data_IF_739156058646
#
_entry.id   IF_739156058646
#
_cell.length_a   1.000
_cell.length_b   1.000
_cell.length_c   1.000
_cell.angle_alpha   90.00
_cell.angle_beta   90.00
_cell.angle_gamma   90.00
#
_symmetry.space_group_name_H-M   'P 1'
#
loop_
_entity.id
_entity.type
_entity.pdbx_description
1 polymer ?
#
# COMPACT_ATOMS: atom_id res chain seq x y z
N UNK A 1 -1.33 -39.00 60.73
CA UNK A 1 -1.34 -37.59 60.69
C UNK A 1 -0.33 -37.65 60.25
N UNK A 2 -0.24 -37.23 58.66
CA UNK A 2 1.18 -36.97 58.04
C UNK A 2 1.02 -35.58 57.20
N UNK A 3 1.49 -34.72 57.97
CA UNK A 3 1.91 -33.38 57.47
C UNK A 3 2.38 -33.06 55.81
N UNK A 4 1.89 -33.05 55.07
CA UNK A 4 2.67 -32.24 53.28
C UNK A 4 3.06 -31.08 53.70
N UNK A 5 4.37 -30.80 53.83
CA UNK A 5 5.07 -29.87 52.93
C UNK A 5 4.84 -29.04 51.66
N UNK A 6 4.63 -28.46 50.88
CA UNK A 6 4.81 -27.98 50.04
C UNK A 6 5.90 -26.64 50.05
N UNK A 7 6.75 -26.88 49.25
CA UNK A 7 7.82 -25.65 49.38
C UNK A 7 8.03 -24.27 48.70
N UNK A 8 7.94 -23.33 49.15
CA UNK A 8 7.73 -21.98 48.33
C UNK A 8 9.28 -21.47 47.30
N UNK A 9 8.34 -21.85 46.26
CA UNK A 9 9.70 -22.01 44.57
C UNK A 9 9.08 -21.18 43.68
N UNK A 10 7.86 -20.28 43.92
CA UNK A 10 7.03 -19.60 43.01
C UNK A 10 7.39 -17.98 43.29
N UNK A 11 7.75 -17.89 44.05
CA UNK A 11 7.64 -16.16 44.34
C UNK A 11 9.08 -15.78 43.90
N UNK A 12 10.24 -16.15 44.15
CA UNK A 12 11.28 -15.87 43.35
C UNK A 12 11.45 -15.22 41.85
N UNK A 13 10.73 -16.38 40.98
CA UNK A 13 10.65 -15.62 39.46
C UNK A 13 9.86 -14.51 39.34
N UNK A 14 8.82 -14.19 39.78
CA UNK A 14 8.02 -13.01 39.55
C UNK A 14 8.55 -11.86 40.44
N UNK A 15 9.40 -11.54 41.03
CA UNK A 15 10.42 -10.54 41.52
C UNK A 15 11.19 -10.06 40.74
N UNK A 16 12.11 -10.27 39.73
CA UNK A 16 13.06 -10.84 38.84
C UNK A 16 12.69 -10.23 36.92
N UNK A 17 11.13 -10.52 37.13
CA UNK A 17 10.78 -9.94 36.07
C UNK A 17 9.95 -8.37 36.31
N UNK A 18 9.81 -8.37 36.85
CA UNK A 18 8.98 -6.51 37.91
C UNK A 18 10.45 -5.90 37.72
N UNK A 19 11.25 -5.82 38.32
CA UNK A 19 12.46 -5.17 38.61
C UNK A 19 13.17 -4.53 37.09
N UNK A 20 12.99 -5.66 36.13
CA UNK A 20 13.57 -5.05 34.85
C UNK A 20 12.64 -4.05 33.90
N UNK A 21 11.47 -4.43 34.55
CA UNK A 21 10.79 -3.09 33.66
C UNK A 21 10.52 -2.01 34.55
N UNK A 22 10.89 -1.64 35.47
CA UNK A 22 11.42 -0.28 36.63
C UNK A 22 12.27 1.48 35.69
N UNK A 23 13.75 0.63 34.99
CA UNK A 23 14.46 1.38 34.48
C UNK A 23 14.32 2.15 32.95
N UNK A 24 13.65 1.55 32.26
CA UNK A 24 12.57 2.02 31.19
C UNK A 24 11.32 2.84 31.22
N UNK A 25 11.06 3.24 32.51
CA UNK A 25 9.94 3.78 32.69
C UNK A 25 10.38 5.86 32.69
N UNK A 26 11.24 5.90 32.85
CA UNK A 26 11.90 7.57 33.82
C UNK A 26 12.06 8.14 32.54
N UNK A 27 11.85 7.80 31.22
CA UNK A 27 11.92 8.84 30.09
C UNK A 27 10.78 8.95 28.84
N UNK A 28 9.60 8.03 29.13
CA UNK A 28 8.11 8.06 28.53
C UNK A 28 7.38 9.14 28.95
N UNK A 29 7.32 10.16 28.63
CA UNK A 29 6.34 11.10 29.30
C UNK A 29 4.94 11.55 28.19
N UNK A 30 4.29 11.92 28.98
CA UNK A 30 2.38 12.53 28.13
C UNK A 30 2.00 13.96 28.63
N UNK A 31 2.03 14.69 28.00
CA UNK A 31 0.92 15.66 28.54
C UNK A 31 0.35 16.22 27.52
N UNK A 32 -1.15 16.71 27.86
CA UNK A 32 -2.46 17.14 27.42
C UNK A 32 -2.65 18.45 27.32
N UNK A 33 -2.84 19.23 26.28
CA UNK A 33 -3.63 20.26 26.26
C UNK A 33 -5.09 20.45 26.16
N UNK A 34 -5.66 21.39 26.93
CA UNK A 34 -7.16 21.50 26.87
C UNK A 34 -7.65 20.86 25.59
N UNK A 35 -7.56 20.84 24.35
CA UNK A 35 -8.30 20.24 23.45
C UNK A 35 -8.14 18.92 22.49
N UNK A 36 -7.19 18.38 23.60
CA UNK A 36 -6.72 16.68 23.85
C UNK A 36 -5.33 16.61 22.77
N UNK A 37 -5.01 17.28 22.76
CA UNK A 37 -3.71 17.78 21.88
C UNK A 37 -2.72 16.82 23.10
N UNK A 38 -1.79 15.86 22.30
CA UNK A 38 -0.74 14.65 23.10
C UNK A 38 0.17 15.10 22.52
N UNK A 39 0.94 16.05 23.62
CA UNK A 39 2.50 16.07 23.62
C UNK A 39 3.67 14.66 24.34
N UNK A 40 3.73 13.58 23.27
CA UNK A 40 4.19 12.82 23.81
C UNK A 40 6.09 12.53 23.43
N UNK A 41 6.90 12.45 24.39
CA UNK A 41 8.15 11.72 24.21
C UNK A 41 8.54 10.22 24.57
N UNK A 42 8.80 9.60 23.90
CA UNK A 42 9.00 7.94 24.33
C UNK A 42 10.19 7.79 23.38
N UNK A 43 10.70 6.66 24.09
CA UNK A 43 11.89 5.78 23.72
C UNK A 43 10.98 4.44 22.74
N UNK A 44 11.54 4.52 21.61
CA UNK A 44 11.15 3.32 20.56
C UNK A 44 12.81 2.70 20.69
N UNK A 45 12.53 1.38 20.82
CA UNK A 45 13.71 0.53 20.86
C UNK A 45 13.59 0.29 19.59
N UNK A 46 14.89 -0.85 18.79
CA UNK A 46 14.88 -1.54 17.47
C UNK A 46 13.89 -2.21 17.59
N UNK A 47 12.75 -2.66 16.69
CA UNK A 47 12.19 -3.82 16.79
C UNK A 47 12.40 -5.34 16.23
N UNK A 48 12.23 -6.10 17.00
CA UNK A 48 12.54 -7.68 17.74
C UNK A 48 11.51 -8.86 17.15
N UNK A 49 10.41 -8.32 16.05
CA UNK A 49 9.76 -9.17 15.82
C UNK A 49 9.53 -9.19 14.48
N UNK A 50 10.75 -8.78 13.41
CA UNK A 50 10.92 -8.77 12.27
C UNK A 50 12.02 -9.24 12.06
N UNK A 51 12.41 -9.92 10.64
CA UNK A 51 13.64 -10.22 10.11
C UNK A 51 14.99 -9.53 10.47
N UNK A 52 15.75 -10.38 10.79
CA UNK A 52 17.19 -9.79 11.07
C UNK A 52 18.06 -8.53 9.84
N UNK A 53 17.10 -9.31 8.33
CA UNK A 53 17.50 -8.41 7.20
C UNK A 53 16.68 -7.11 7.29
N UNK A 54 15.19 -7.00 7.58
CA UNK A 54 14.44 -6.19 8.09
C UNK A 54 14.86 -5.06 9.56
N UNK A 55 15.48 -5.55 10.04
CA UNK A 55 16.27 -4.61 11.07
C UNK A 55 17.54 -3.96 10.38
N UNK A 56 17.78 -4.36 9.89
CA UNK A 56 18.87 -4.17 9.23
C UNK A 56 18.86 -2.69 8.29
N UNK A 57 17.70 -3.30 7.71
CA UNK A 57 17.29 -1.98 6.55
C UNK A 57 16.36 -1.10 6.75
N UNK A 58 15.79 -1.08 7.95
CA UNK A 58 15.01 -0.17 8.97
C UNK A 58 16.01 0.80 9.83
N UNK A 59 17.46 0.30 10.17
CA UNK A 59 18.76 0.94 10.25
C UNK A 59 19.21 1.89 9.42
N UNK A 60 19.10 1.52 8.12
CA UNK A 60 20.03 2.21 7.07
C UNK A 60 18.94 3.17 6.56
N UNK A 61 17.76 3.56 7.24
CA UNK A 61 16.54 3.86 6.59
C UNK A 61 17.07 5.56 7.46
N UNK A 62 17.48 5.10 8.63
CA UNK A 62 17.76 6.29 9.39
C UNK A 62 18.98 7.12 9.10
N UNK A 63 19.97 6.92 8.69
CA UNK A 63 21.05 7.18 8.20
C UNK A 63 21.22 7.93 6.43
N UNK A 64 19.98 7.51 5.86
CA UNK A 64 19.68 8.33 4.51
C UNK A 64 18.46 8.52 3.89
N UNK A 65 18.13 9.84 4.79
CA UNK A 65 17.78 10.76 5.15
C UNK A 65 17.69 12.02 3.93
N UNK A 66 17.12 11.53 2.58
CA UNK A 66 17.47 12.45 1.33
C UNK A 66 16.14 13.60 1.58
N UNK A 67 16.28 15.31 0.84
CA UNK A 67 15.44 15.96 1.18
C UNK A 67 15.12 16.58 -0.29
N UNK A 68 14.68 16.53 -1.22
CA UNK A 68 14.30 17.09 -2.72
C UNK A 68 13.80 18.14 -2.23
N UNK A 69 14.43 19.66 -3.15
CA UNK A 69 13.72 20.92 -3.35
C UNK A 69 12.85 21.24 -4.48
N UNK A 70 12.93 19.85 -5.49
CA UNK A 70 11.92 20.33 -6.54
C UNK A 70 11.28 18.92 -6.83
N UNK A 71 10.42 18.70 -7.77
CA UNK A 71 9.77 18.11 -7.98
C UNK A 71 10.75 16.81 -9.32
N UNK A 72 11.18 18.26 -9.96
CA UNK A 72 12.27 17.60 -10.87
C UNK A 72 13.38 16.47 -10.52
N UNK A 73 14.04 17.02 -9.33
CA UNK A 73 14.87 16.03 -8.40
C UNK A 73 14.09 14.98 -8.18
N UNK A 74 12.76 15.08 -7.49
CA UNK A 74 12.20 13.74 -6.96
C UNK A 74 11.74 13.13 -8.34
N UNK A 75 11.51 13.53 -8.81
CA UNK A 75 10.80 12.58 -10.40
C UNK A 75 12.48 11.51 -10.72
N UNK A 76 13.55 12.61 -10.85
CA UNK A 76 15.09 11.69 -11.25
C UNK A 76 15.16 10.98 -10.69
N UNK A 77 14.88 11.43 -9.16
CA UNK A 77 15.73 10.15 -8.00
C UNK A 77 14.68 8.81 -7.95
N UNK A 78 13.20 9.08 -8.62
CA UNK A 78 12.54 8.22 -8.40
C UNK A 78 13.27 7.16 -9.78
N UNK A 79 12.95 7.64 -10.37
CA UNK A 79 13.12 7.15 -11.45
C UNK A 79 14.42 6.26 -12.16
N UNK A 80 15.48 7.12 -10.83
CA UNK A 80 16.67 6.01 -11.19
C UNK A 80 16.84 4.69 -9.80
N UNK A 81 15.83 5.23 -8.83
CA UNK A 81 15.45 4.17 -8.12
C UNK A 81 14.87 3.06 -8.72
N UNK A 82 13.59 3.32 -9.32
CA UNK A 82 13.12 2.57 -9.68
C UNK A 82 13.72 1.55 -11.01
N UNK A 83 14.28 1.99 -11.71
CA UNK A 83 15.32 1.57 -12.83
C UNK A 83 16.12 0.09 -12.24
N UNK A 84 16.70 1.17 -11.33
CA UNK A 84 17.77 -0.57 -10.16
C UNK A 84 16.65 -1.43 -9.63
N UNK A 85 15.64 -1.20 -8.84
CA UNK A 85 14.87 -1.69 -8.47
C UNK A 85 13.66 -2.61 -9.15
N UNK A 86 13.85 -2.52 -10.31
CA UNK A 86 13.11 -3.08 -11.82
C UNK A 86 14.21 -4.16 -12.23
N UNK A 87 15.39 -3.50 -12.04
CA UNK A 87 16.50 -4.83 -12.78
C UNK A 87 16.78 -5.87 -11.77
N UNK A 88 16.23 -5.63 -10.35
CA UNK A 88 16.24 -6.91 -9.38
C UNK A 88 14.85 -8.03 -9.49
N UNK A 89 13.94 -6.87 -9.53
CA UNK A 89 12.57 -7.72 -10.16
C UNK A 89 12.53 -8.68 -11.30
N UNK A 90 12.84 -8.17 -12.00
CA UNK A 90 13.11 -8.99 -13.33
C UNK A 90 14.44 -10.34 -13.41
N UNK A 91 15.09 -10.06 -12.59
CA UNK A 91 16.02 -11.33 -12.21
C UNK A 91 15.79 -12.36 -11.37
N UNK A 92 14.53 -11.28 -10.09
CA UNK A 92 14.14 -12.57 -9.61
C UNK A 92 12.89 -13.36 -9.83
N UNK A 93 12.11 -12.66 -10.59
CA UNK A 93 10.66 -12.68 -11.27
C UNK A 93 10.40 -12.71 -12.31
N UNK A 94 11.16 -13.72 -13.55
CA UNK A 94 11.65 -13.60 -14.98
C UNK A 94 10.20 -13.56 -15.39
N UNK A 95 9.74 -12.45 -16.15
CA UNK A 95 8.60 -12.13 -17.46
C UNK A 95 8.90 -11.79 -18.77
N UNK A 96 7.93 -11.77 -19.82
CA UNK A 96 7.81 -11.00 -20.72
C UNK A 96 7.33 -9.70 -20.57
N UNK A 97 8.14 -8.62 -20.98
CA UNK A 97 7.51 -7.20 -20.96
C UNK A 97 7.47 -6.63 -22.43
N UNK A 98 6.08 -6.27 -22.87
CA UNK A 98 5.97 -5.59 -24.05
C UNK A 98 5.04 -4.44 -24.29
N UNK A 99 5.89 -3.03 -24.95
CA UNK A 99 4.93 -2.04 -24.47
C UNK A 99 3.97 -1.70 -25.48
N UNK A 100 2.90 -1.30 -24.63
CA UNK A 100 1.66 -1.15 -25.72
C UNK A 100 0.59 0.04 -25.34
N UNK A 101 -0.40 0.79 -26.77
CA UNK A 101 -1.35 1.59 -25.82
C UNK A 101 -2.87 0.88 -26.12
N UNK A 102 -2.94 0.98 -25.09
CA UNK A 102 -4.11 0.26 -24.65
C UNK A 102 -5.06 1.13 -24.28
N UNK A 103 -6.29 1.48 -24.72
CA UNK A 103 -7.53 2.39 -24.70
C UNK A 103 -6.73 4.09 -25.04
N UNK A 104 -5.85 4.27 -26.05
CA UNK A 104 -5.21 5.46 -26.03
C UNK A 104 -3.91 5.68 -25.01
N UNK A 105 -3.81 5.04 -23.71
CA UNK A 105 -2.86 5.07 -22.80
C UNK A 105 -1.78 4.06 -23.01
N UNK A 106 -0.73 4.72 -22.36
CA UNK A 106 0.57 3.57 -22.81
C UNK A 106 0.56 2.59 -21.54
N UNK A 107 0.98 1.39 -21.81
CA UNK A 107 0.79 0.43 -20.86
C UNK A 107 2.16 -0.87 -20.99
N UNK A 108 2.30 -1.05 -20.47
CA UNK A 108 3.50 -2.30 -20.16
C UNK A 108 2.64 -3.49 -20.04
N UNK A 109 2.83 -4.21 -20.92
CA UNK A 109 2.18 -5.65 -20.65
C UNK A 109 2.97 -6.50 -20.34
N UNK A 110 3.27 -7.62 -19.19
CA UNK A 110 4.06 -8.32 -18.39
C UNK A 110 3.44 -9.56 -18.43
N UNK A 111 3.76 -10.39 -19.11
CA UNK A 111 3.43 -12.09 -19.32
C UNK A 111 4.28 -12.84 -18.82
N UNK A 112 3.74 -13.83 -17.84
CA UNK A 112 4.75 -14.80 -17.36
C UNK A 112 5.01 -15.50 -18.21
N UNK A 113 6.41 -15.92 -17.70
CA UNK A 113 7.12 -16.67 -19.05
C UNK A 113 6.12 -18.02 -19.08
N UNK A 114 5.41 -18.70 -18.05
CA UNK A 114 4.15 -19.89 -18.20
C UNK A 114 3.16 -19.02 -17.87
N UNK A 115 1.74 -19.84 -18.11
CA UNK A 115 0.61 -19.33 -18.16
C UNK A 115 -0.05 -20.26 -18.10
N UNK A 116 -0.49 -21.18 -17.12
CA UNK A 116 -1.41 -21.86 -16.96
C UNK A 116 -2.81 -22.18 -18.12
N UNK A 117 -3.66 -22.88 -18.54
CA UNK A 117 -4.99 -22.65 -18.80
C UNK A 117 -5.66 -22.05 -18.09
N UNK A 118 -5.99 -22.87 -17.12
CA UNK A 118 -6.84 -21.65 -16.01
C UNK A 118 -6.40 -19.77 -16.40
N UNK A 119 -5.33 -19.58 -16.49
CA UNK A 119 -4.86 -18.05 -16.25
C UNK A 119 -5.26 -17.47 -17.64
N UNK A 120 -5.29 -18.10 -18.91
CA UNK A 120 -4.99 -17.49 -20.52
C UNK A 120 -6.08 -16.03 -20.12
N UNK A 121 -7.34 -16.59 -19.64
CA UNK A 121 -8.39 -15.20 -19.74
C UNK A 121 -8.81 -14.23 -18.50
N UNK A 122 -7.48 -14.27 -18.31
CA UNK A 122 -7.10 -13.58 -16.67
C UNK A 122 -6.39 -12.17 -17.40
N UNK A 123 -6.71 -11.46 -16.83
CA UNK A 123 -5.78 -9.81 -16.72
C UNK A 123 -5.93 -9.42 -15.43
N UNK A 124 -4.85 -8.68 -14.80
CA UNK A 124 -4.16 -7.82 -14.03
C UNK A 124 -3.90 -6.40 -14.79
N UNK A 125 -4.83 -5.36 -14.00
CA UNK A 125 -4.23 -4.20 -14.09
C UNK A 125 -3.61 -3.59 -12.58
N UNK A 126 -2.50 -3.14 -13.40
CA UNK A 126 -1.36 -2.71 -12.35
C UNK A 126 -1.93 -0.71 -11.87
N UNK A 127 -1.51 0.02 -11.31
CA UNK A 127 -1.58 1.24 -10.83
C UNK A 127 -0.56 1.12 -9.67
N UNK A 128 0.36 2.19 -10.85
CA UNK A 128 1.67 2.39 -9.92
C UNK A 128 1.69 3.00 -8.79
N UNK A 129 2.52 3.55 -7.91
CA UNK A 129 3.06 4.38 -6.53
C UNK A 129 3.79 5.81 -7.41
N UNK A 130 3.76 6.04 -6.20
CA UNK A 130 4.44 7.77 -6.04
C UNK A 130 4.05 9.43 -5.95
N UNK A 131 2.82 9.14 -5.09
CA UNK A 131 2.53 10.58 -4.78
C UNK A 131 1.30 11.38 -6.01
N UNK A 132 0.99 10.32 -7.45
CA UNK A 132 0.44 11.06 -8.32
C UNK A 132 1.25 11.88 -9.12
N UNK A 133 2.57 12.12 -9.02
CA UNK A 133 3.47 13.34 -9.86
C UNK A 133 4.59 12.18 -9.98
N UNK A 134 4.67 11.03 -9.61
CA UNK A 134 6.05 10.21 -10.16
C UNK A 134 5.42 8.93 -10.32
N UNK A 135 6.17 8.03 -10.97
CA UNK A 135 5.88 6.51 -11.26
C UNK A 135 7.33 5.52 -10.07
N UNK A 136 7.11 5.07 -9.08
CA UNK A 136 7.69 4.61 -8.17
C UNK A 136 7.55 2.98 -8.21
N UNK A 137 6.85 2.41 -8.80
CA UNK A 137 6.39 0.85 -9.13
C UNK A 137 5.79 0.34 -10.00
N UNK A 138 5.93 1.26 -10.83
CA UNK A 138 5.26 0.03 -12.32
C UNK A 138 5.69 -1.47 -12.96
N UNK A 139 7.15 -2.06 -13.09
CA UNK A 139 7.74 -2.93 -12.85
C UNK A 139 7.20 -3.02 -11.95
N UNK A 140 8.04 -2.60 -10.72
CA UNK A 140 8.58 -3.34 -9.66
C UNK A 140 7.33 -4.03 -9.04
N UNK A 141 6.03 -3.79 -9.27
CA UNK A 141 4.83 -4.31 -8.79
C UNK A 141 4.17 -5.14 -9.72
N UNK A 142 4.56 -4.68 -11.05
CA UNK A 142 3.80 -5.73 -12.18
C UNK A 142 4.59 -6.87 -12.39
N UNK A 143 6.41 -7.06 -12.02
CA UNK A 143 6.72 -8.20 -12.42
C UNK A 143 6.65 -9.25 -11.70
N UNK A 144 6.93 -9.28 -9.92
CA UNK A 144 6.34 -10.06 -9.02
C UNK A 144 5.06 -10.64 -9.24
N UNK A 145 3.72 -9.80 -9.44
CA UNK A 145 2.70 -10.56 -9.19
C UNK A 145 2.45 -11.34 -10.37
N UNK A 146 3.00 -10.94 -11.64
CA UNK A 146 2.59 -11.58 -12.65
C UNK A 146 3.34 -12.94 -12.97
N UNK A 147 4.40 -13.18 -12.60
CA UNK A 147 5.45 -14.16 -12.13
C UNK A 147 4.68 -15.05 -11.03
N UNK A 148 4.46 -14.70 -9.85
CA UNK A 148 3.93 -15.51 -9.09
C UNK A 148 2.38 -15.66 -9.02
N UNK A 149 1.52 -14.98 -9.62
CA UNK A 149 0.03 -14.96 -9.61
C UNK A 149 -0.22 -16.13 -11.50
N UNK A 150 0.84 -16.40 -11.95
CA UNK A 150 0.74 -16.85 -13.39
C UNK A 150 -0.08 -15.64 -13.98
N UNK A 151 -0.65 -15.20 -13.61
CA UNK A 151 -1.45 -13.90 -14.84
C UNK A 151 -0.89 -12.47 -15.39
N UNK A 152 -1.42 -13.07 -16.56
CA UNK A 152 -0.81 -11.09 -16.98
C UNK A 152 -1.21 -10.08 -16.34
N UNK A 153 0.09 -9.03 -16.54
CA UNK A 153 -0.66 -7.70 -16.03
C UNK A 153 -0.22 -6.75 -16.75
N UNK A 154 -1.38 -5.26 -16.79
CA UNK A 154 -0.97 -4.50 -17.65
C UNK A 154 -0.78 -3.38 -16.45
N UNK A 155 0.81 -3.17 -16.88
CA UNK A 155 0.90 -1.57 -16.02
C UNK A 155 0.92 -0.50 -16.67
N UNK A 156 0.13 0.19 -16.24
CA UNK A 156 -0.49 1.78 -16.62
C UNK A 156 0.07 2.94 -16.55
N UNK A 157 0.40 3.47 -17.15
CA UNK A 157 1.05 4.68 -17.25
C UNK A 157 0.35 6.06 -17.17
N UNK A 158 -0.72 6.22 -16.15
CA UNK A 158 -1.27 7.17 -16.07
C UNK A 158 -1.01 8.64 -15.91
N UNK A 159 -1.74 9.33 -16.43
CA UNK A 159 -1.37 11.14 -16.40
C UNK A 159 -1.11 11.82 -15.33
N UNK A 160 0.37 12.07 -14.94
CA UNK A 160 0.71 12.73 -13.46
C UNK A 160 0.11 14.02 -13.49
N UNK A 161 0.12 14.24 -11.69
CA UNK A 161 -0.14 16.00 -11.07
C UNK A 161 1.20 16.25 -11.11
N UNK A 162 1.41 17.42 -11.65
CA UNK A 162 0.31 18.19 -11.50
C UNK A 162 0.10 18.94 -13.02
N UNK A 163 0.93 18.70 -13.81
CA UNK A 163 0.57 18.76 -15.20
C UNK A 163 -1.33 18.34 -15.59
N UNK A 164 -1.41 17.00 -14.94
CA UNK A 164 -2.61 16.26 -14.88
C UNK A 164 -3.32 16.29 -13.75
N UNK A 165 -3.88 17.17 -12.92
CA UNK A 165 -4.67 16.87 -11.76
C UNK A 165 -6.05 15.87 -12.11
N UNK A 166 -6.46 15.56 -10.65
CA UNK A 166 -7.84 14.35 -10.94
C UNK A 166 -8.70 15.59 -11.95
N UNK A 167 -9.67 14.88 -12.70
CA UNK A 167 -9.45 12.99 -12.52
C UNK A 167 -8.49 12.49 -13.95
N UNK A 168 -7.56 13.10 -14.48
CA UNK A 168 -6.70 12.78 -15.34
C UNK A 168 -6.96 11.01 -15.38
N UNK A 169 -5.82 10.86 -14.17
CA UNK A 169 -5.41 9.34 -13.86
C UNK A 169 -6.50 8.58 -13.86
N UNK A 170 -7.93 8.50 -13.47
CA UNK A 170 -8.96 7.81 -13.07
C UNK A 170 -9.76 7.51 -14.51
N UNK A 171 -9.40 8.74 -15.36
CA UNK A 171 -9.68 8.82 -17.08
C UNK A 171 -9.05 7.61 -18.12
N UNK A 172 -7.52 7.65 -17.80
CA UNK A 172 -6.99 7.05 -18.64
C UNK A 172 -7.18 5.37 -17.63
N UNK A 173 -7.25 5.27 -16.18
CA UNK A 173 -7.81 3.73 -15.89
C UNK A 173 -9.51 3.24 -16.45
N UNK A 174 -10.08 4.14 -16.78
CA UNK A 174 -11.71 4.33 -17.17
C UNK A 174 -11.51 3.64 -18.49
N UNK A 175 -10.44 4.46 -19.41
CA UNK A 175 -10.04 3.89 -20.45
C UNK A 175 -9.18 2.14 -20.64
N UNK A 176 -8.50 2.05 -20.67
CA UNK A 176 -7.89 0.93 -20.17
C UNK A 176 -8.86 -0.28 -19.91
N UNK A 177 -9.52 -0.29 -18.82
CA UNK A 177 -10.45 -0.85 -18.69
C UNK A 177 -11.77 -1.33 -19.14
N UNK A 178 -12.11 -0.24 -20.02
CA UNK A 178 -13.08 -0.49 -21.34
C UNK A 178 -12.71 -1.24 -22.44
N UNK A 179 -11.44 -0.81 -22.72
CA UNK A 179 -10.66 -1.51 -24.06
C UNK A 179 -10.52 -3.21 -23.55
N UNK A 180 -9.77 -3.57 -21.95
CA UNK A 180 -9.73 -4.76 -21.65
C UNK A 180 -11.31 -5.44 -21.39
N UNK A 181 -12.26 -5.13 -20.93
CA UNK A 181 -13.81 -5.64 -21.44
C UNK A 181 -13.88 -5.99 -22.99
N UNK A 182 -13.18 -5.60 -23.68
CA UNK A 182 -13.82 -6.48 -25.42
C UNK A 182 -13.46 -7.44 -25.06
N UNK A 183 -11.95 -7.98 -24.40
CA UNK A 183 -11.64 -9.05 -24.64
C UNK A 183 -12.08 -10.12 -23.09
N UNK A 184 -11.81 -9.34 -21.90
CA UNK A 184 -11.65 -10.14 -21.01
C UNK A 184 -13.37 -9.58 -20.23
N UNK A 185 -13.41 -10.89 -19.94
CA UNK A 185 -14.72 -10.82 -18.52
C UNK A 185 -14.35 -9.96 -17.21
N UNK A 186 -15.19 -9.74 -16.94
CA UNK A 186 -14.96 -8.36 -15.53
C UNK A 186 -14.82 -9.55 -14.58
N UNK A 187 -15.32 -10.57 -14.43
CA UNK A 187 -14.46 -11.33 -13.23
C UNK A 187 -13.51 -12.08 -13.31
N UNK A 188 -12.73 -12.03 -14.66
CA UNK A 188 -11.51 -12.28 -14.88
C UNK A 188 -10.27 -10.92 -14.49
N UNK A 189 -10.64 -9.89 -14.85
CA UNK A 189 -10.12 -8.63 -14.21
C UNK A 189 -9.73 -8.45 -13.23
N UNK A 190 -8.63 -8.33 -12.50
CA UNK A 190 -8.36 -7.92 -11.30
C UNK A 190 -7.57 -6.36 -11.33
N UNK A 191 -7.81 -5.09 -10.53
CA UNK A 191 -7.35 -4.35 -10.64
C UNK A 191 -6.69 -4.31 -8.90
N UNK A 192 -4.91 -3.81 -8.96
CA UNK A 192 -4.44 -3.21 -7.76
C UNK A 192 -3.17 -2.61 -7.48
N UNK A 193 -2.86 -1.87 -6.59
CA UNK A 193 -1.91 -0.80 -6.82
C UNK A 193 -1.25 -0.56 -5.39
N UNK A 194 -0.04 0.15 -5.14
CA UNK A 194 0.46 0.56 -3.83
C UNK A 194 0.19 2.35 -3.92
N UNK A 195 -0.23 2.32 -2.48
CA UNK A 195 0.35 4.09 -2.36
C UNK A 195 -0.88 4.67 -3.21
N UNK A 196 -0.46 5.87 -3.93
CA UNK A 196 -1.08 6.45 -5.23
C UNK A 196 -2.13 5.14 -6.26
N UNK A 197 -0.99 4.69 -6.42
CA UNK A 197 -1.97 3.43 -7.47
C UNK A 197 -3.26 2.70 -6.53
N UNK A 198 -2.91 2.67 -5.07
CA UNK A 198 -4.32 2.09 -4.21
C UNK A 198 -5.52 3.08 -4.31
N UNK A 199 -4.94 4.12 -3.85
CA UNK A 199 -5.92 5.20 -4.36
C UNK A 199 -6.83 4.85 -5.53
N UNK A 200 -5.82 5.45 -6.40
CA UNK A 200 -6.40 5.59 -7.99
C UNK A 200 -7.13 3.99 -7.81
N UNK A 201 -7.14 2.96 -7.35
CA UNK A 201 -7.70 1.44 -7.45
C UNK A 201 -8.71 1.67 -7.30
N UNK A 202 -9.40 2.09 -6.23
CA UNK A 202 -10.30 2.52 -5.29
C UNK A 202 -11.57 3.78 -6.08
N UNK A 203 -10.74 4.85 -6.22
CA UNK A 203 -11.00 5.78 -7.15
C UNK A 203 -11.99 4.89 -8.62
N UNK A 204 -11.01 4.40 -9.07
CA UNK A 204 -11.55 3.76 -10.62
C UNK A 204 -12.85 2.83 -10.04
N UNK A 205 -12.58 2.02 -9.18
CA UNK A 205 -14.11 1.26 -9.13
C UNK A 205 -15.32 1.90 -8.79
N UNK A 206 -15.17 2.57 -8.18
CA UNK A 206 -16.44 4.18 -7.68
C UNK A 206 -16.43 4.51 -9.21
N UNK A 207 -15.73 5.03 -9.99
CA UNK A 207 -15.88 5.42 -11.06
C UNK A 207 -16.64 4.72 -11.84
N UNK A 208 -16.09 3.23 -12.30
CA UNK A 208 -16.69 2.40 -12.71
C UNK A 208 -18.40 2.09 -12.41
N UNK A 209 -18.92 2.17 -11.22
CA UNK A 209 -20.00 2.13 -10.39
C UNK A 209 -21.16 3.61 -10.91
N UNK A 210 -20.57 4.60 -11.09
CA UNK A 210 -20.94 5.75 -11.55
C UNK A 210 -21.25 6.15 -13.65
N UNK A 211 -20.34 4.94 -13.79
CA UNK A 211 -20.30 4.96 -15.41
C UNK A 211 -21.49 3.49 -15.89
N UNK A 212 -21.72 3.24 -14.55
CA UNK A 212 -22.53 1.54 -15.20
C UNK A 212 -22.00 0.48 -15.68
N UNK A 213 -20.38 0.43 -15.44
CA UNK A 213 -19.52 -0.37 -16.02
C UNK A 213 -19.50 -1.46 -15.60
N UNK A 214 -19.89 -2.75 -15.70
CA UNK A 214 -19.56 -3.64 -14.93
C UNK A 214 -18.17 -3.81 -14.11
N UNK A 215 -18.34 -4.26 -13.08
CA UNK A 215 -17.02 -4.25 -12.37
C UNK A 215 -16.49 -5.37 -11.72
N UNK A 216 -14.94 -5.37 -11.69
CA UNK A 216 -13.54 -5.88 -12.37
C UNK A 216 -14.00 -6.90 -10.77
N UNK A 217 -13.69 -8.03 -11.31
CA UNK A 217 -13.44 -9.43 -10.42
C UNK A 217 -12.85 -9.50 -8.89
N UNK A 218 -11.60 -8.66 -9.00
CA UNK A 218 -11.41 -8.53 -7.41
C UNK A 218 -9.99 -6.85 -7.58
N UNK A 219 -9.95 -6.53 -6.52
CA UNK A 219 -9.42 -5.66 -5.73
C UNK A 219 -7.89 -5.80 -5.08
N UNK A 220 -6.99 -4.91 -5.33
CA UNK A 220 -5.72 -4.89 -3.93
C UNK A 220 -5.50 -3.50 -3.97
N UNK A 221 -5.96 -3.27 -2.68
CA UNK A 221 -5.44 -1.65 -2.30
C UNK A 221 -4.65 -2.39 -1.05
N UNK A 222 -3.65 -1.81 -1.34
CA UNK A 222 -1.55 -1.63 -1.07
C UNK A 222 -1.05 -0.39 -0.06
N UNK A 223 -1.54 -0.40 0.69
CA UNK A 223 -1.19 1.20 1.59
C UNK A 223 -1.87 2.15 1.37
N UNK A 224 -3.34 2.12 0.87
CA UNK A 224 -4.22 3.34 0.42
C UNK A 224 -4.75 4.56 1.29
N UNK A 225 -5.31 5.40 0.74
CA UNK A 225 -6.27 6.03 1.76
C UNK A 225 -7.68 6.09 0.81
N UNK A 226 -8.96 6.48 1.05
CA UNK A 226 -9.84 6.88 0.30
C UNK A 226 -10.85 8.23 0.96
N UNK A 227 -10.22 8.91 1.46
CA UNK A 227 -10.23 10.03 2.19
C UNK A 227 -9.31 11.42 2.29
N UNK A 228 -9.25 12.33 1.16
CA UNK A 228 -8.63 13.35 1.31
C UNK A 228 -8.96 14.75 2.34
N UNK A 229 -10.12 14.44 2.80
CA UNK A 229 -10.63 15.66 3.39
C UNK A 229 -9.84 16.02 4.77
N UNK A 230 -9.18 14.94 5.47
CA UNK A 230 -8.59 14.56 6.70
C UNK A 230 -7.27 13.53 6.95
N UNK A 231 -6.66 14.10 7.46
CA UNK A 231 -5.50 13.51 7.54
C UNK A 231 -5.49 12.01 8.61
N UNK A 232 -5.06 10.65 8.39
CA UNK A 232 -5.56 9.74 9.62
C UNK A 232 -4.36 10.32 10.44
N UNK A 233 -4.71 9.39 11.86
CA UNK A 233 -3.50 9.50 13.19
C UNK A 233 -2.46 8.80 13.19
N UNK A 234 -2.25 7.51 11.94
CA UNK A 234 -0.86 7.05 11.38
C UNK A 234 0.19 8.36 10.40
N UNK A 235 -0.89 8.71 10.04
CA UNK A 235 0.22 10.07 9.06
C UNK A 235 0.54 11.24 10.19
N UNK A 236 0.36 11.44 11.28
CA UNK A 236 0.56 12.37 12.03
C UNK A 236 1.75 11.70 12.75
N UNK A 237 1.47 10.26 13.23
CA UNK A 237 2.38 9.95 14.01
C UNK A 237 3.82 8.93 13.38
N UNK A 238 3.66 8.82 11.80
CA UNK A 238 4.72 8.05 10.86
C UNK A 238 4.99 8.81 10.10
N UNK A 239 5.05 10.46 10.19
CA UNK A 239 5.38 11.60 9.44
C UNK A 239 6.78 11.84 9.74
N UNK A 240 7.42 10.80 10.53
CA UNK A 240 8.55 11.29 11.73
C UNK A 240 9.83 11.02 10.63
N UNK A 241 11.00 11.76 10.06
CA UNK A 241 12.11 11.26 9.33
C UNK A 241 12.60 10.30 10.41
N UNK A 242 13.22 8.97 9.40
CA UNK A 242 13.93 8.27 10.27
C UNK A 242 13.14 6.83 10.83
N UNK A 243 11.82 7.47 11.47
CA UNK A 243 10.94 6.48 11.99
C UNK A 243 10.53 5.24 10.88
N UNK A 244 9.56 5.78 9.50
CA UNK A 244 9.24 5.47 8.95
C UNK A 244 9.90 5.53 7.70
N UNK A 245 11.05 5.96 7.33
CA UNK A 245 11.62 6.29 6.45
C UNK A 245 11.57 7.49 5.81
N UNK A 246 11.11 7.17 4.69
CA UNK A 246 11.59 8.37 3.60
C UNK A 246 10.58 9.49 3.51
N UNK A 247 9.72 9.69 4.19
CA UNK A 247 8.38 10.58 4.28
C UNK A 247 8.84 11.80 4.98
N UNK A 248 8.99 13.14 4.34
CA UNK A 248 9.30 14.84 4.88
C UNK A 248 7.63 14.84 5.78
N UNK A 249 7.93 15.44 6.44
CA UNK A 249 7.06 15.66 7.71
C UNK A 249 5.76 16.46 6.41
N UNK A 250 4.76 16.31 6.64
CA UNK A 250 3.61 16.62 5.93
C UNK A 250 2.85 17.66 6.39
N UNK A 251 3.57 18.96 5.96
CA UNK A 251 2.98 20.34 6.37
C UNK A 251 0.74 19.78 6.54
N UNK A 252 0.66 19.96 7.34
CA UNK A 252 -1.05 19.61 7.56
C UNK A 252 -1.57 20.87 6.64
N UNK A 253 -1.05 22.02 6.43
CA UNK A 253 -1.52 22.90 5.78
C UNK A 253 -1.65 23.65 4.37
N UNK A 254 -0.51 21.97 3.98
CA UNK A 254 -0.25 21.92 2.69
C UNK A 254 0.02 20.58 2.13
N UNK A 255 -0.88 19.59 2.03
CA UNK A 255 -0.64 17.97 2.07
C UNK A 255 0.18 17.99 0.60
N UNK A 256 0.99 16.94 0.45
CA UNK A 256 1.91 16.57 -0.48
C UNK A 256 0.46 15.95 -2.19
N UNK A 257 -0.67 16.05 -1.66
CA UNK A 257 -1.26 15.40 -2.52
C UNK A 257 -2.57 16.51 -3.42
N UNK A 258 -2.15 18.08 -2.69
CA UNK A 258 -2.56 19.25 -3.51
C UNK A 258 -2.44 19.43 -5.01
N UNK A 259 -1.48 19.06 -5.83
CA UNK A 259 -1.14 19.04 -6.76
C UNK A 259 -2.44 17.84 -7.70
N UNK A 260 -2.57 16.78 -7.22
CA UNK A 260 -3.63 16.02 -7.63
C UNK A 260 -5.18 16.42 -7.36
N UNK A 261 -5.16 16.85 -6.63
CA UNK A 261 -6.79 16.79 -5.79
C UNK A 261 -7.23 18.47 -6.70
N UNK A 262 -6.32 19.26 -6.91
CA UNK A 262 -6.51 20.10 -7.58
C UNK A 262 -7.37 21.30 -6.76
N UNK A 263 -8.52 21.28 -7.62
CA UNK A 263 -9.85 22.25 -7.33
C UNK A 263 -10.80 21.31 -7.23
N UNK A 264 -10.57 20.10 -6.43
CA UNK A 264 -11.69 19.44 -6.64
C UNK A 264 -12.30 19.62 -5.27
N UNK A 265 -13.62 19.29 -4.61
CA UNK A 265 -13.87 19.22 -3.61
C UNK A 265 -13.51 17.76 -2.79
N UNK A 266 -12.15 17.96 -2.00
CA UNK A 266 -11.68 16.53 -1.49
C UNK A 266 -13.02 15.77 -0.50
N UNK A 267 -14.11 16.08 -1.21
CA UNK A 267 -15.32 14.99 -0.36
C UNK A 267 -15.82 14.34 -1.68
N UNK A 268 -15.51 14.79 -2.86
CA UNK A 268 -15.52 14.14 -4.20
C UNK A 268 -16.13 12.54 -4.09
N UNK A 269 -17.31 11.96 -4.29
CA UNK A 269 -17.16 10.52 -3.86
C UNK A 269 -16.19 9.53 -5.28
N UNK A 270 -15.56 9.99 -6.24
CA UNK A 270 -14.96 9.34 -6.91
C UNK A 270 -13.55 9.93 -6.58
N UNK A 271 -13.19 11.05 -5.70
CA UNK A 271 -11.73 11.38 -5.36
C UNK A 271 -11.57 10.58 -3.71
N UNK A 272 -12.28 10.47 -3.36
CA UNK A 272 -12.86 10.12 -2.23
C UNK A 272 -13.59 9.05 -1.68
N UNK A 273 -13.42 7.77 -2.06
CA UNK A 273 -14.29 6.74 -2.06
C UNK A 273 -15.40 6.43 -1.13
N UNK A 274 -14.27 6.77 0.39
CA UNK A 274 -14.92 6.88 1.85
C UNK A 274 -16.32 7.56 1.87
N UNK A 275 -16.92 8.52 0.74
CA UNK A 275 -18.12 9.16 0.36
C UNK A 275 -19.07 8.56 -0.88
N UNK A 276 -18.77 7.53 -1.15
CA UNK A 276 -19.24 7.12 -2.11
C UNK A 276 -20.35 5.77 -1.68
N UNK A 277 -21.44 5.49 -2.29
CA UNK A 277 -21.75 4.38 -1.86
C UNK A 277 -21.39 3.17 -2.28
N UNK A 278 -20.49 2.62 -1.38
CA UNK A 278 -19.64 1.56 -1.29
C UNK A 278 -20.70 -0.24 -1.77
N UNK A 279 -21.53 -0.42 -1.44
CA UNK A 279 -22.30 -1.53 -1.74
C UNK A 279 -22.26 -2.60 -2.73
N UNK A 280 -21.68 -3.33 -2.85
CA UNK A 280 -21.22 -4.09 -3.91
C UNK A 280 -20.11 -3.66 -5.00
N UNK A 281 -19.36 -3.38 -3.93
CA UNK A 281 -17.79 -3.28 -4.15
C UNK A 281 -17.38 -4.31 -4.58
N UNK A 282 -16.05 -5.04 -5.62
CA UNK A 282 -15.36 -5.97 -5.55
C UNK A 282 -15.02 -6.99 -4.52
N UNK A 283 -14.87 -7.98 -4.42
CA UNK A 283 -13.95 -8.48 -3.05
C UNK A 283 -12.29 -7.84 -3.07
N UNK A 284 -12.21 -7.74 -1.89
CA UNK A 284 -10.97 -6.22 -1.76
C UNK A 284 -9.92 -6.85 -1.03
N UNK A 285 -8.41 -7.18 -1.32
CA UNK A 285 -7.23 -7.25 -0.25
C UNK A 285 -6.91 -5.92 -0.34
N UNK A 286 -6.56 -5.53 1.46
CA UNK A 286 -6.38 -4.61 1.61
C UNK A 286 -4.85 -4.98 2.08
N UNK A 287 -3.56 -4.26 2.13
CA UNK A 287 -1.98 -4.41 2.92
C UNK A 287 -1.86 -3.31 3.03
N UNK A 288 -1.61 -3.53 4.41
CA UNK A 288 -0.15 -2.56 5.35
C UNK A 288 0.68 -3.04 6.08
N UNK A 289 1.04 -2.00 6.66
CA UNK A 289 1.98 -2.34 8.27
C UNK A 289 1.69 -1.20 9.36
N UNK A 290 2.27 -1.51 10.36
CA UNK A 290 2.16 -1.08 11.92
C UNK A 290 2.31 0.63 11.82
N UNK A 291 3.68 0.95 11.05
CA UNK A 291 4.53 2.00 10.97
C UNK A 291 4.18 2.90 9.66
N UNK A 292 3.08 1.82 8.66
CA UNK A 292 2.67 2.70 7.61
C UNK A 292 2.22 3.93 7.61
N UNK A 293 2.62 5.22 7.20
CA UNK A 293 1.62 6.38 7.28
C UNK A 293 0.19 6.20 6.92
N UNK A 294 0.02 5.54 5.77
CA UNK A 294 -1.34 5.32 5.50
C UNK A 294 -2.11 4.15 6.25
N UNK A 295 -1.66 3.50 7.22
CA UNK A 295 -2.55 2.50 7.97
C UNK A 295 -4.44 3.06 8.09
N UNK A 296 -4.14 4.59 9.12
CA UNK A 296 -5.16 4.64 9.11
C UNK A 296 -5.99 4.82 7.91
N UNK A 297 -5.71 5.23 6.96
CA UNK A 297 -6.95 5.15 5.47
C UNK A 297 -6.78 3.54 5.09
N UNK A 298 -6.18 3.13 4.78
CA UNK A 298 -6.31 1.78 4.34
C UNK A 298 -6.97 0.74 5.97
N UNK A 299 -7.21 1.37 6.93
CA UNK A 299 -8.09 0.21 8.02
C UNK A 299 -9.40 0.87 8.17
N UNK A 300 -9.35 2.48 7.71
CA UNK A 300 -10.88 3.04 7.65
C UNK A 300 -11.53 2.89 6.76
N UNK A 301 -11.30 2.54 5.45
CA UNK A 301 -11.63 2.09 3.60
C UNK A 301 -11.98 0.85 4.16
N UNK A 302 -11.30 -0.23 4.79
CA UNK A 302 -11.15 -1.75 5.45
C UNK A 302 -12.70 -1.85 5.79
N UNK A 303 -13.09 -1.09 7.09
CA UNK A 303 -14.05 -0.85 8.00
C UNK A 303 -15.19 -0.76 7.16
N UNK A 304 -14.92 0.29 5.77
CA UNK A 304 -16.30 0.87 5.39
C UNK A 304 -16.64 -0.08 4.61
N UNK A 305 -15.92 -1.12 3.87
CA UNK A 305 -16.32 -1.83 2.84
C UNK A 305 -17.02 -3.14 3.73
N UNK A 306 -16.58 -3.41 5.00
CA UNK A 306 -17.58 -4.45 5.77
C UNK A 306 -18.76 -3.99 6.35
N UNK A 307 -18.90 -2.00 6.44
CA UNK A 307 -19.71 -1.84 7.14
C UNK A 307 -21.07 -1.56 5.55
N UNK A 308 -20.67 -1.48 4.81
CA UNK A 308 -21.22 -2.19 3.38
C UNK A 308 -21.27 -3.44 2.86
N UNK A 309 -21.05 -4.36 3.55
CA UNK A 309 -21.50 -5.95 3.45
C UNK A 309 -20.74 -6.48 2.37
N UNK A 310 -19.66 -5.80 2.57
CA UNK A 310 -18.35 -6.37 0.76
C UNK A 310 -17.56 -7.21 1.67
N UNK A 311 -17.14 -7.98 0.58
CA UNK A 311 -15.69 -9.05 1.08
C UNK A 311 -14.96 -8.40 1.14
N UNK A 312 -13.77 -8.07 1.99
CA UNK A 312 -12.57 -7.14 2.63
C UNK A 312 -11.54 -7.76 3.36
N UNK A 313 -10.79 -8.11 2.93
CA UNK A 313 -9.29 -9.05 3.41
C UNK A 313 -8.22 -7.94 3.76
N UNK A 314 -7.80 -7.85 5.19
CA UNK A 314 -7.23 -6.93 5.69
C UNK A 314 -5.65 -7.70 6.26
N UNK A 315 -4.72 -7.47 5.80
CA UNK A 315 -2.80 -7.95 6.25
C UNK A 315 -2.47 -6.98 6.78
N UNK A 316 -2.00 -6.73 7.80
CA UNK A 316 -1.24 -5.76 8.67
C UNK A 316 0.21 -6.59 8.87
N UNK A 317 1.14 -6.22 8.53
CA UNK A 317 2.58 -6.33 8.87
C UNK A 317 2.95 -5.52 9.93
N UNK A 318 4.11 -6.36 10.87
CA UNK A 318 4.64 -5.82 11.89
C UNK A 318 5.91 -4.73 11.55
N UNK A 319 5.77 -3.47 12.12
CA UNK A 319 6.92 -2.48 11.81
C UNK A 319 7.38 -1.72 10.51
N UNK A 320 7.13 -2.58 9.72
CA UNK A 320 7.72 -1.82 8.45
C UNK A 320 6.80 -0.83 7.79
N UNK A 321 7.84 0.30 6.97
CA UNK A 321 7.06 1.26 6.76
C UNK A 321 6.49 1.07 5.65
N UNK A 322 5.86 1.99 4.85
CA UNK A 322 5.17 2.34 3.52
C UNK A 322 5.91 1.74 2.59
N UNK A 323 4.98 0.73 2.14
CA UNK A 323 5.28 -0.22 0.55
C UNK A 323 6.67 -0.65 0.97
N UNK A 324 7.00 -1.74 1.76
CA UNK A 324 8.32 -2.36 2.12
C UNK A 324 8.30 -3.30 1.12
N UNK A 325 7.19 -3.83 0.57
CA UNK A 325 7.27 -4.81 -0.30
C UNK A 325 8.29 -4.60 -1.35
N UNK A 326 8.33 -3.36 -1.96
CA UNK A 326 9.58 -3.31 -3.14
C UNK A 326 11.22 -3.27 -3.03
N UNK A 327 11.21 -4.02 -1.47
CA UNK A 327 12.78 -4.35 -0.99
C UNK A 327 12.78 -5.88 -1.36
N UNK A 328 13.05 -6.19 -2.00
CA UNK A 328 13.24 -7.80 -2.31
C UNK A 328 14.18 -8.67 -1.75
N UNK A 329 14.93 -7.85 -0.61
CA UNK A 329 15.73 -8.20 -0.04
C UNK A 329 15.68 -8.95 1.85
N UNK A 330 14.15 -8.26 1.68
CA UNK A 330 13.30 -8.70 2.67
C UNK A 330 12.70 -10.32 2.79
N UNK A 331 12.50 -11.01 3.67
CA UNK A 331 11.64 -12.27 3.53
C UNK A 331 9.97 -11.76 3.93
N UNK A 332 9.85 -10.56 4.66
CA UNK A 332 8.65 -10.25 4.53
C UNK A 332 8.38 -9.57 3.09
N UNK A 333 8.92 -9.35 2.40
CA UNK A 333 8.37 -8.64 0.92
C UNK A 333 8.46 -10.25 0.20
N UNK A 334 8.72 -11.07 0.27
CA UNK A 334 8.42 -12.47 -0.39
C UNK A 334 7.29 -12.59 -0.11
N UNK A 335 7.32 -12.74 1.63
CA UNK A 335 5.41 -13.24 2.14
C UNK A 335 4.47 -12.50 1.82
N UNK A 336 4.59 -10.73 1.67
CA UNK A 336 3.57 -10.35 1.08
C UNK A 336 3.10 -10.21 -0.49
N UNK A 337 4.28 -10.49 -1.29
CA UNK A 337 4.35 -10.98 -2.87
C UNK A 337 3.44 -11.97 -2.68
N UNK A 338 3.53 -12.95 -2.11
CA UNK A 338 2.86 -14.54 -2.14
C UNK A 338 1.27 -14.12 -1.81
N UNK A 339 1.19 -13.72 -0.47
CA UNK A 339 -0.35 -13.31 -0.40
C UNK A 339 -1.21 -12.57 -1.30
N UNK A 340 -0.55 -11.42 -2.18
CA UNK A 340 -1.05 -10.68 -2.94
C UNK A 340 -1.08 -10.92 -4.21
N UNK A 341 -0.50 -11.85 -4.48
CA UNK A 341 -0.70 -13.62 -5.82
C UNK A 341 -1.56 -14.29 -5.54
N UNK A 342 -1.58 -15.15 -4.55
CA UNK A 342 -2.18 -15.94 -4.30
C UNK A 342 -4.14 -15.55 -4.27
N UNK A 343 -3.60 -14.21 -3.54
CA UNK A 343 -5.34 -13.65 -3.30
C UNK A 343 -6.09 -13.47 -4.88
N UNK A 344 -5.41 -12.50 -5.78
CA UNK A 344 -5.65 -12.75 -7.23
C UNK A 344 -6.18 -14.26 -7.92
N UNK A 345 -5.62 -15.29 -7.80
CA UNK A 345 -5.23 -16.40 -8.33
C UNK A 345 -6.74 -17.25 -7.43
N UNK A 346 -7.39 -16.63 -6.50
CA UNK A 346 -8.39 -16.87 -5.74
C UNK A 346 -9.34 -16.82 -5.75
N UNK A 347 -9.47 -15.33 -6.51
CA UNK A 347 -10.80 -14.43 -6.30
C UNK A 347 -11.16 -13.90 -7.96
N UNK A 348 -10.67 -14.19 -9.17
CA UNK A 348 -10.51 -14.22 -10.08
C UNK A 348 -11.15 -15.33 -11.20
N UNK A 349 -12.54 -15.00 -11.69
CA UNK A 349 -13.01 -16.59 -12.77
C UNK A 349 -12.48 -17.06 -12.96
N UNK A 350 -12.50 -18.82 -13.23
CA UNK A 350 -12.34 -19.65 -14.28
C UNK A 350 -12.67 -19.88 -15.17
#
# INVERSE_FOLDING_TARGET
MKRFLFPSFVAIVVVALCAKANVAQEKNTATFDEDGTAHVMRVIRPPTTISPEAQKWMDSLRKNVSHDSTLDERRKRTDEWRARQSAVAMKLFPVNIEEQTIGGVRCDVITPLETPAANKNRVLINLHGGGFNSDSGSLIEGDPIANLAKIKVVSVYYRLAPEHPFPAAVDDVVAVYKELLKTYKPNNIGIFGTSAGAILTAEAAVRFKQLGLPLPGALGIFSGLADYSRAGDSHLMYSLSGLPGEFDIVDPAHPPLDAYVGKTDPKDPVLSPLFADLKGMPPTLLVTSTRDILLSGTTIFHRALLVAGDDADLVVFEVLPHAFWYHFELPETTECLNIMAKYFDRKLGH
#
